data_IF_712684897869
#
_entry.id   IF_712684897869
#
_cell.length_a   1.000
_cell.length_b   1.000
_cell.length_c   1.000
_cell.angle_alpha   90.00
_cell.angle_beta   90.00
_cell.angle_gamma   90.00
#
_symmetry.space_group_name_H-M   'P 1'
#
loop_
_entity.id
_entity.type
_entity.pdbx_description
1 polymer ?
#
# COMPACT_ATOMS: atom_id res chain seq x y z
N UNK A 1 20.89 -0.89 -46.46
CA UNK A 1 20.34 -1.71 -45.85
C UNK A 1 20.94 -2.47 -44.67
N UNK A 2 20.22 -2.90 -44.02
CA UNK A 2 20.23 -3.91 -42.76
C UNK A 2 20.22 -2.77 -41.40
N UNK A 3 19.64 -2.25 -41.09
CA UNK A 3 19.32 -2.60 -39.34
C UNK A 3 19.99 -3.61 -38.59
N UNK A 4 20.09 -3.06 -37.62
CA UNK A 4 20.09 -4.02 -35.96
C UNK A 4 19.41 -3.13 -35.09
N UNK A 5 18.78 -3.31 -34.48
CA UNK A 5 18.10 -3.07 -33.11
C UNK A 5 17.93 -4.05 -32.19
N UNK A 6 17.82 -3.18 -31.12
CA UNK A 6 17.28 -3.78 -29.48
C UNK A 6 18.30 -4.76 -28.74
N UNK A 7 19.18 -3.89 -27.96
CA UNK A 7 19.20 -4.80 -27.11
C UNK A 7 19.09 -4.32 -25.94
N UNK A 8 17.88 -4.11 -25.37
CA UNK A 8 17.19 -3.96 -24.10
C UNK A 8 17.66 -4.61 -22.96
N UNK A 9 18.48 -4.60 -22.19
CA UNK A 9 19.28 -5.20 -21.21
C UNK A 9 18.00 -5.56 -20.28
N UNK A 10 17.45 -6.74 -20.32
CA UNK A 10 16.76 -7.55 -19.59
C UNK A 10 17.91 -7.80 -18.37
N UNK A 11 18.24 -6.87 -17.09
CA UNK A 11 18.26 -7.22 -15.68
C UNK A 11 17.64 -7.86 -14.49
N UNK A 12 17.68 -9.20 -15.10
CA UNK A 12 16.67 -10.04 -14.27
C UNK A 12 18.16 -10.21 -12.89
N UNK A 13 17.44 -9.18 -11.78
CA UNK A 13 18.07 -9.45 -10.21
C UNK A 13 17.04 -10.58 -9.42
N UNK A 14 17.93 -11.78 -9.76
CA UNK A 14 17.15 -12.89 -9.13
C UNK A 14 17.63 -13.11 -7.56
N UNK A 15 16.97 -11.85 -6.84
CA UNK A 15 17.75 -12.27 -4.94
C UNK A 15 17.10 -13.46 -4.54
N UNK A 16 17.46 -14.64 -4.38
CA UNK A 16 17.22 -15.84 -3.23
C UNK A 16 17.96 -15.62 -2.14
N UNK A 17 16.80 -14.97 -1.72
CA UNK A 17 17.39 -15.16 0.52
C UNK A 17 16.46 -16.10 0.96
N UNK A 18 17.16 -17.29 1.36
CA UNK A 18 17.03 -18.43 2.06
C UNK A 18 16.49 -18.04 3.52
N UNK A 19 15.27 -18.20 3.87
CA UNK A 19 14.96 -17.99 5.09
C UNK A 19 14.60 -19.43 5.88
N UNK A 20 15.37 -19.84 6.77
CA UNK A 20 15.04 -20.86 7.80
C UNK A 20 14.19 -21.11 8.32
N UNK A 21 13.53 -22.13 8.62
CA UNK A 21 12.41 -22.58 9.02
C UNK A 21 12.14 -22.48 10.25
N UNK A 22 11.20 -21.98 11.19
CA UNK A 22 10.60 -22.25 12.38
C UNK A 22 9.53 -22.39 12.57
N UNK A 23 8.92 -23.46 12.92
CA UNK A 23 7.78 -24.19 13.09
C UNK A 23 7.39 -24.38 14.32
N UNK A 24 6.32 -22.91 14.75
CA UNK A 24 5.74 -23.45 15.48
C UNK A 24 4.31 -22.75 15.11
N UNK A 25 2.95 -23.27 15.08
CA UNK A 25 1.79 -23.72 16.44
C UNK A 25 0.93 -22.98 16.46
N UNK A 26 -0.01 -23.94 15.12
CA UNK A 26 -1.37 -23.52 15.62
C UNK A 26 -2.35 -23.44 17.10
N UNK A 27 -2.69 -22.78 17.35
CA UNK A 27 -4.29 -22.86 18.54
C UNK A 27 -5.61 -22.49 17.95
N UNK A 28 -6.69 -23.06 18.11
CA UNK A 28 -7.61 -23.29 17.81
C UNK A 28 -8.52 -22.43 17.66
N UNK A 29 -9.55 -22.45 16.84
CA UNK A 29 -10.34 -21.72 15.87
C UNK A 29 -11.74 -21.91 17.20
N UNK A 30 -11.93 -20.56 18.09
CA UNK A 30 -13.77 -20.26 17.69
C UNK A 30 -14.37 -19.75 18.37
N UNK A 31 -14.67 -18.31 17.98
CA UNK A 31 -15.95 -17.59 19.05
C UNK A 31 -16.74 -16.44 17.61
N UNK A 32 -17.71 -17.36 17.25
CA UNK A 32 -18.60 -16.63 16.06
C UNK A 32 -19.18 -15.54 16.97
N UNK A 33 -18.49 -14.13 16.74
CA UNK A 33 -19.30 -12.66 16.78
C UNK A 33 -19.76 -12.62 16.22
N UNK A 34 -20.86 -12.14 16.12
CA UNK A 34 -22.31 -12.38 14.69
C UNK A 34 -21.92 -10.51 14.99
N UNK A 35 -21.21 -9.92 14.88
CA UNK A 35 -21.38 -8.54 13.87
C UNK A 35 -21.68 -8.36 12.93
N UNK A 36 -22.64 -7.70 11.69
CA UNK A 36 -22.41 -7.36 10.55
C UNK A 36 -20.59 -7.13 9.75
N UNK A 37 -20.04 -7.56 9.38
CA UNK A 37 -18.78 -7.77 8.68
C UNK A 37 -19.14 -5.59 8.19
N UNK A 38 -18.90 -5.20 8.37
CA UNK A 38 -18.77 -3.72 7.86
C UNK A 38 -16.91 -4.26 7.49
N UNK A 39 -17.10 -4.87 6.06
CA UNK A 39 -15.99 -4.89 4.67
C UNK A 39 -15.55 -3.41 4.00
N UNK A 40 -14.63 -3.36 5.46
CA UNK A 40 -13.50 -2.29 5.13
C UNK A 40 -12.81 -2.79 3.68
N UNK A 41 -13.64 -2.78 2.84
CA UNK A 41 -12.82 -2.40 0.91
C UNK A 41 -11.80 -2.22 1.23
N UNK A 42 -10.96 -2.74 2.03
CA UNK A 42 -9.63 -1.60 1.70
C UNK A 42 -9.21 -1.84 0.13
N UNK A 43 -9.43 -0.51 -0.16
CA UNK A 43 -9.38 0.17 -1.57
C UNK A 43 -8.02 -0.19 -1.85
N UNK A 44 -7.43 -0.43 -2.59
CA UNK A 44 -5.80 -1.47 -2.87
C UNK A 44 -5.39 0.18 -2.71
N UNK A 45 -4.29 0.09 -1.98
CA UNK A 45 -3.31 1.86 -1.30
C UNK A 45 -2.67 1.91 -2.94
N UNK A 46 -3.14 2.14 -4.04
CA UNK A 46 -2.66 2.17 -5.47
C UNK A 46 -1.76 3.49 -5.50
N UNK A 47 -0.83 3.95 -6.09
CA UNK A 47 -0.17 4.68 -5.80
C UNK A 47 -0.70 6.50 -6.28
N UNK A 48 -0.51 7.94 -5.48
CA UNK A 48 -1.61 8.70 -5.26
C UNK A 48 -1.14 9.00 -7.26
N UNK A 49 -0.39 8.99 -7.94
CA UNK A 49 0.04 9.08 -9.15
C UNK A 49 -0.69 7.86 -10.52
N UNK A 50 -1.18 6.57 -9.55
CA UNK A 50 -1.44 5.96 -10.61
C UNK A 50 -2.95 6.32 -10.35
N UNK A 51 -3.52 6.91 -9.72
CA UNK A 51 -4.77 6.93 -9.48
C UNK A 51 -5.37 8.59 -10.41
N UNK A 52 -3.98 9.21 -10.89
CA UNK A 52 -4.26 10.67 -11.25
C UNK A 52 -4.68 10.02 -12.99
N UNK A 53 -3.82 8.85 -13.46
CA UNK A 53 -4.01 8.67 -14.85
C UNK A 53 -5.49 8.66 -15.22
N UNK A 54 -6.32 8.17 -14.08
CA UNK A 54 -8.09 7.43 -14.19
C UNK A 54 -8.85 9.18 -14.48
N UNK A 55 -7.87 9.92 -14.64
CA UNK A 55 -8.32 11.72 -14.76
C UNK A 55 -7.80 12.42 -15.71
N UNK A 56 -7.42 11.97 -16.41
CA UNK A 56 -6.94 12.70 -18.01
C UNK A 56 -7.26 11.75 -19.10
N UNK A 57 -7.45 12.49 -19.99
CA UNK A 57 -7.86 11.67 -21.24
C UNK A 57 -6.69 10.90 -21.94
N UNK A 58 -6.64 9.54 -21.84
CA UNK A 58 -5.89 8.40 -22.40
C UNK A 58 -6.24 7.78 -23.65
N UNK A 59 -5.71 7.99 -24.54
CA UNK A 59 -5.93 7.46 -25.99
C UNK A 59 -5.95 5.48 -25.44
N UNK A 60 -7.34 4.86 -26.36
CA UNK A 60 -7.05 3.68 -26.14
C UNK A 60 -5.19 2.59 -26.66
N UNK A 61 -4.43 2.91 -27.36
CA UNK A 61 -2.70 2.66 -27.51
C UNK A 61 -2.68 3.07 -26.10
N UNK A 62 -2.58 4.00 -25.72
CA UNK A 62 -1.74 4.87 -24.25
C UNK A 62 -2.42 4.11 -22.98
N UNK A 63 -4.00 3.31 -22.71
CA UNK A 63 -4.37 2.20 -21.84
C UNK A 63 -3.69 1.10 -22.34
N UNK A 64 -3.47 0.25 -23.32
CA UNK A 64 -2.98 -1.08 -23.74
C UNK A 64 -1.66 -0.91 -22.79
N UNK A 65 -0.61 0.29 -23.33
CA UNK A 65 0.75 0.11 -23.24
C UNK A 65 0.65 0.35 -21.63
N UNK A 66 -0.05 0.65 -21.04
CA UNK A 66 -0.18 1.11 -19.56
C UNK A 66 -0.53 0.02 -18.54
N UNK A 67 -1.53 -0.67 -19.19
CA UNK A 67 -1.92 -2.18 -19.04
C UNK A 67 -0.91 -2.96 -18.78
N UNK A 68 -0.23 -3.07 -19.74
CA UNK A 68 0.96 -3.89 -20.09
C UNK A 68 2.45 -3.43 -19.81
N UNK A 69 2.50 -2.11 -19.00
CA UNK A 69 4.06 -1.95 -18.12
C UNK A 69 3.79 -2.46 -16.82
N UNK A 70 1.64 -2.38 -16.05
CA UNK A 70 1.09 -2.88 -15.26
C UNK A 70 1.65 -3.93 -14.74
N UNK A 71 1.16 -4.61 -15.55
CA UNK A 71 1.43 -6.72 -16.01
C UNK A 71 2.75 -6.78 -15.60
N UNK A 72 3.50 -6.52 -16.53
CA UNK A 72 5.31 -6.89 -16.54
C UNK A 72 5.62 -6.49 -15.30
N UNK A 73 4.98 -5.63 -14.38
CA UNK A 73 5.67 -5.02 -12.95
C UNK A 73 4.98 -5.85 -12.01
N UNK A 74 3.70 -6.18 -12.30
CA UNK A 74 3.09 -7.30 -10.94
C UNK A 74 3.93 -7.80 -10.45
N UNK A 75 4.41 -8.89 -10.57
CA UNK A 75 4.95 -10.15 -10.03
C UNK A 75 6.12 -9.38 -8.85
N UNK A 76 6.84 -7.98 -9.30
CA UNK A 76 7.83 -7.48 -8.55
C UNK A 76 6.88 -6.51 -7.23
N UNK A 77 5.70 -5.52 -7.77
CA UNK A 77 5.21 -5.24 -6.90
C UNK A 77 4.52 -6.51 -6.05
N UNK A 78 3.88 -7.41 -6.42
CA UNK A 78 3.32 -8.17 -5.15
C UNK A 78 4.33 -8.62 -4.25
N UNK A 79 5.70 -9.24 -5.04
CA UNK A 79 7.04 -9.30 -3.77
C UNK A 79 7.34 -8.34 -2.91
N UNK A 80 6.94 -7.11 -3.40
CA UNK A 80 7.85 -6.08 -2.73
C UNK A 80 6.59 -5.76 -1.44
N UNK A 81 5.01 -6.30 -1.65
CA UNK A 81 3.97 -6.20 -0.98
C UNK A 81 3.96 -7.45 -0.04
N UNK A 82 4.70 -8.25 -0.48
CA UNK A 82 4.49 -9.48 0.72
C UNK A 82 5.78 -9.39 1.55
N UNK A 83 7.26 -8.87 0.92
CA UNK A 83 8.53 -8.30 1.63
C UNK A 83 7.92 -7.34 2.97
N UNK A 84 7.56 -6.31 3.01
CA UNK A 84 6.98 -5.55 3.96
C UNK A 84 6.01 -5.95 4.79
N UNK A 85 5.20 -6.72 4.70
CA UNK A 85 4.00 -7.31 5.47
C UNK A 85 4.84 -8.21 6.10
N UNK A 86 5.55 -9.21 5.69
CA UNK A 86 6.69 -10.14 6.75
C UNK A 86 7.39 -9.17 7.46
N UNK A 87 7.88 -8.17 7.22
CA UNK A 87 8.74 -7.55 7.67
C UNK A 87 8.06 -6.77 8.82
N UNK A 88 7.00 -6.34 8.68
CA UNK A 88 5.94 -5.45 10.14
C UNK A 88 5.62 -6.56 10.67
N UNK A 89 5.06 -7.93 9.95
CA UNK A 89 4.78 -9.35 11.70
C UNK A 89 6.06 -9.51 12.03
N UNK A 90 7.08 -9.37 11.41
CA UNK A 90 8.81 -9.76 12.33
C UNK A 90 8.87 -8.63 13.58
N UNK A 91 8.81 -7.31 13.10
CA UNK A 91 9.13 -6.54 14.21
C UNK A 91 7.75 -6.77 15.11
N UNK A 92 6.26 -6.64 14.53
CA UNK A 92 5.48 -7.04 15.86
C UNK A 92 5.78 -8.17 17.13
N UNK A 93 5.92 -9.04 16.42
CA UNK A 93 6.87 -10.35 17.27
C UNK A 93 7.97 -9.88 18.38
N UNK A 94 8.80 -8.93 17.56
CA UNK A 94 10.04 -8.50 18.16
C UNK A 94 10.01 -8.00 19.61
N UNK A 95 8.71 -6.78 19.20
CA UNK A 95 8.17 -6.06 20.35
C UNK A 95 7.30 -6.81 21.06
N UNK A 96 6.51 -7.25 20.65
CA UNK A 96 5.90 -8.36 21.83
C UNK A 96 6.76 -9.62 22.69
N UNK A 97 7.92 -10.01 22.05
CA UNK A 97 8.99 -10.56 22.83
C UNK A 97 10.32 -9.44 23.71
N UNK A 98 9.52 -8.28 23.37
CA UNK A 98 10.84 -6.90 24.25
C UNK A 98 12.35 -7.43 24.18
N UNK A 99 12.47 -7.72 22.81
CA UNK A 99 13.85 -8.09 22.17
C UNK A 99 14.53 -7.14 21.51
N UNK A 100 15.18 -6.07 22.40
CA UNK A 100 15.63 -5.35 21.32
C UNK A 100 16.72 -5.03 20.60
N UNK A 101 17.82 -6.59 20.37
CA UNK A 101 18.05 -6.48 19.49
C UNK A 101 16.98 -7.13 18.38
N UNK A 102 16.20 -7.81 18.21
CA UNK A 102 15.52 -8.26 17.04
C UNK A 102 14.65 -7.43 17.15
N UNK A 103 14.18 -6.15 17.54
CA UNK A 103 13.17 -4.85 17.51
C UNK A 103 14.48 -3.98 16.33
N UNK A 104 15.43 -3.64 16.45
CA UNK A 104 16.53 -3.36 15.93
C UNK A 104 16.35 -3.85 14.19
N UNK A 105 16.91 -4.91 13.99
CA UNK A 105 17.07 -5.29 13.06
C UNK A 105 15.57 -5.73 12.15
N UNK A 106 14.44 -5.71 12.69
CA UNK A 106 13.36 -5.70 12.30
C UNK A 106 13.32 -4.58 11.72
N UNK A 107 13.12 -3.52 12.24
CA UNK A 107 12.95 -2.17 11.91
C UNK A 107 13.72 -2.09 10.97
N UNK A 108 15.24 -2.22 11.18
CA UNK A 108 15.96 -2.07 10.02
C UNK A 108 15.55 -3.05 8.46
N UNK A 109 14.91 -4.20 8.70
CA UNK A 109 14.16 -4.92 7.68
C UNK A 109 13.12 -4.35 6.78
N UNK A 110 11.99 -3.99 7.84
CA UNK A 110 11.55 -2.57 7.30
C UNK A 110 11.56 -1.73 6.60
N UNK A 111 12.73 -0.93 7.08
CA UNK A 111 12.91 0.12 6.46
C UNK A 111 13.57 -0.46 4.66
N UNK A 112 14.58 -1.56 4.27
CA UNK A 112 14.83 -1.45 3.62
C UNK A 112 13.98 -2.42 2.51
N UNK A 113 12.61 -2.72 3.05
CA UNK A 113 11.84 -3.55 2.26
C UNK A 113 10.74 -2.53 1.51
N UNK A 114 10.83 -1.45 2.50
CA UNK A 114 9.95 -0.24 2.30
C UNK A 114 11.22 0.74 1.15
N UNK A 115 11.95 0.43 1.00
CA UNK A 115 12.79 1.22 -0.04
C UNK A 115 12.59 0.37 -1.23
N UNK A 116 13.12 -0.83 -1.06
CA UNK A 116 13.17 -1.47 -2.61
C UNK A 116 11.71 -0.93 -3.11
N UNK A 117 10.09 -1.10 -2.27
CA UNK A 117 9.19 -1.11 -2.96
C UNK A 117 8.91 0.68 -3.48
N UNK A 118 9.79 1.21 -2.92
CA UNK A 118 9.66 2.99 -3.64
C UNK A 118 10.41 2.48 -5.15
N UNK A 119 11.86 1.71 -5.21
CA UNK A 119 12.34 1.97 -6.01
C UNK A 119 11.64 0.98 -7.72
N UNK A 120 11.00 -0.08 -7.04
CA UNK A 120 9.97 -0.42 -7.73
C UNK A 120 8.92 0.24 -8.50
N UNK A 121 8.23 0.89 -7.41
CA UNK A 121 7.40 2.16 -8.12
C UNK A 121 7.62 2.86 -8.46
N UNK A 122 9.06 3.46 -8.32
CA UNK A 122 9.40 5.07 -9.16
C UNK A 122 9.66 4.08 -11.03
N UNK A 123 10.55 3.17 -10.84
CA UNK A 123 10.28 2.45 -12.42
C UNK A 123 8.77 2.33 -13.08
N UNK A 124 8.01 1.81 -12.63
CA UNK A 124 6.54 1.99 -13.04
C UNK A 124 5.73 3.10 -13.61
N UNK A 125 6.46 4.15 -12.53
CA UNK A 125 6.11 5.82 -12.51
C UNK A 125 6.63 6.07 -14.31
N UNK A 126 8.13 5.95 -13.92
CA UNK A 126 8.90 6.30 -15.30
C UNK A 126 8.30 5.71 -16.65
N UNK A 127 7.92 4.72 -16.48
CA UNK A 127 7.31 4.05 -17.72
C UNK A 127 6.27 4.23 -18.21
N UNK A 128 5.15 4.37 -17.39
CA UNK A 128 4.21 4.82 -17.87
C UNK A 128 4.50 6.75 -17.92
N UNK A 129 4.95 7.45 -17.47
CA UNK A 129 5.23 8.64 -17.49
C UNK A 129 5.71 8.66 -19.38
N UNK A 130 6.72 7.67 -19.73
CA UNK A 130 7.41 7.67 -21.36
C UNK A 130 6.01 7.61 -21.98
N UNK A 131 4.89 6.82 -21.63
CA UNK A 131 3.83 6.84 -22.91
C UNK A 131 3.25 8.01 -22.93
N UNK A 132 2.92 9.22 -22.15
CA UNK A 132 2.06 10.32 -22.14
C UNK A 132 2.67 11.45 -22.69
N UNK A 133 1.90 12.06 -23.53
CA UNK A 133 2.35 13.14 -23.81
C UNK A 133 2.51 14.60 -22.97
N UNK A 134 3.18 15.61 -23.59
CA UNK A 134 3.19 16.84 -22.79
C UNK A 134 2.66 17.96 -22.00
N UNK A 135 1.42 17.59 -22.89
CA UNK A 135 -0.17 18.44 -22.32
C UNK A 135 -0.58 17.02 -20.99
N UNK A 136 -0.47 15.85 -21.47
CA UNK A 136 -0.96 15.05 -20.39
C UNK A 136 -0.20 15.05 -18.75
N UNK A 137 1.03 15.01 -19.00
CA UNK A 137 2.40 15.04 -18.00
C UNK A 137 2.06 16.49 -17.33
N UNK A 138 1.16 17.59 -17.54
CA UNK A 138 1.49 18.93 -17.24
C UNK A 138 0.04 18.64 -16.66
N UNK A 139 -0.95 18.20 -16.87
CA UNK A 139 -2.47 17.97 -16.61
C UNK A 139 -1.97 16.89 -15.22
N UNK A 140 -1.34 15.86 -15.42
CA UNK A 140 -0.76 14.94 -14.25
C UNK A 140 -0.40 15.74 -13.12
N UNK A 141 0.85 16.75 -13.12
CA UNK A 141 1.13 17.01 -12.44
C UNK A 141 0.31 18.64 -11.50
N UNK A 142 -0.66 19.03 -12.57
CA UNK A 142 -1.89 20.33 -11.52
C UNK A 142 -2.68 19.07 -10.32
N UNK A 143 -3.28 17.89 -11.34
CA UNK A 143 -3.64 17.10 -10.53
C UNK A 143 -3.29 17.02 -8.77
N UNK A 144 -1.57 17.02 -9.07
CA UNK A 144 -1.19 16.00 -8.21
C UNK A 144 -1.14 16.99 -7.17
N UNK A 145 -0.88 18.53 -7.85
CA UNK A 145 -1.26 20.24 -6.97
C UNK A 145 -2.26 20.00 -6.22
N UNK A 146 -2.95 19.77 -6.94
CA UNK A 146 -4.82 19.93 -6.60
C UNK A 146 -5.23 19.31 -4.93
N UNK A 147 -4.49 17.68 -5.54
CA UNK A 147 -4.31 16.82 -4.20
C UNK A 147 -3.94 16.85 -3.08
N UNK A 148 -2.80 17.37 -3.73
CA UNK A 148 -1.46 17.79 -2.39
C UNK A 148 -2.18 19.24 -1.35
N UNK A 149 -2.92 20.18 -2.26
CA UNK A 149 -3.87 20.91 -1.70
C UNK A 149 -4.57 20.52 -0.54
N UNK A 150 -5.85 19.51 -1.65
CA UNK A 150 -6.65 19.26 -0.50
C UNK A 150 -6.42 17.98 0.47
N UNK A 151 -5.14 17.75 0.60
CA UNK A 151 -4.75 17.00 1.57
C UNK A 151 -4.32 17.87 2.60
N UNK A 152 -3.75 18.66 2.09
CA UNK A 152 -3.48 20.02 3.29
C UNK A 152 -4.05 20.78 3.84
N UNK A 153 -5.54 20.94 3.37
CA UNK A 153 -6.91 21.93 3.66
C UNK A 153 -7.80 20.70 4.45
N UNK A 154 -7.65 19.62 4.37
CA UNK A 154 -8.98 18.51 4.38
C UNK A 154 -8.55 18.00 5.97
N UNK A 155 -7.14 18.43 6.41
CA UNK A 155 -6.21 18.14 7.65
C UNK A 155 -6.75 18.73 8.72
N UNK A 156 -7.75 20.05 8.31
CA UNK A 156 -8.53 20.77 9.76
C UNK A 156 -9.89 20.22 10.06
N UNK A 157 -10.45 19.76 9.52
CA UNK A 157 -12.13 19.21 9.33
C UNK A 157 -11.76 17.72 10.36
N UNK A 158 -11.10 16.84 9.75
CA UNK A 158 -11.09 15.69 9.73
C UNK A 158 -10.93 14.98 11.76
N UNK A 159 -10.84 16.34 12.59
CA UNK A 159 -10.73 15.97 14.12
C UNK A 159 -11.78 16.87 15.02
N UNK A 160 -12.57 17.55 14.24
CA UNK A 160 -13.77 18.72 14.58
C UNK A 160 -15.12 18.01 14.03
N UNK A 161 -15.31 16.98 13.98
CA UNK A 161 -17.19 16.79 13.95
C UNK A 161 -17.70 16.54 14.72
N UNK A 162 -18.80 16.86 15.46
CA UNK A 162 -19.28 16.77 16.30
C UNK A 162 -19.63 15.38 16.90
N UNK A 163 -19.02 14.84 18.22
CA UNK A 163 -19.45 13.94 18.55
C UNK A 163 -20.70 13.89 19.04
N UNK A 164 -21.60 13.90 18.14
CA UNK A 164 -23.60 13.39 18.02
C UNK A 164 -23.54 12.28 18.79
N UNK A 165 -23.50 12.34 20.24
CA UNK A 165 -23.46 11.40 21.71
C UNK A 165 -24.62 10.63 21.49
N UNK A 166 -24.34 9.37 21.30
CA UNK A 166 -24.84 8.30 20.82
C UNK A 166 -26.04 8.13 22.87
N UNK A 167 -26.96 8.20 23.19
CA UNK A 167 -27.56 7.94 24.35
C UNK A 167 -27.45 6.76 25.08
N UNK A 168 -26.21 6.83 25.92
CA UNK A 168 -26.23 5.26 26.52
C UNK A 168 -27.54 5.30 27.26
N UNK A 169 -27.72 4.12 27.06
CA UNK A 169 -28.92 4.04 28.02
C UNK A 169 -28.86 3.17 29.05
N UNK A 170 -29.46 3.15 30.06
CA UNK A 170 -29.23 2.43 31.32
C UNK A 170 -28.58 2.15 32.29
N UNK A 171 -28.25 3.14 33.22
CA UNK A 171 -27.78 2.62 34.97
C UNK A 171 -29.19 3.11 35.66
N UNK A 172 -29.97 1.76 35.42
CA UNK A 172 -30.80 1.86 36.88
C UNK A 172 -30.34 1.47 37.68
N UNK A 173 -30.15 2.25 39.07
CA UNK A 173 -29.40 2.04 40.32
C UNK A 173 -30.22 0.57 40.91
N UNK A 174 -29.28 0.24 42.22
CA UNK A 174 -30.09 -0.86 42.54
C UNK A 174 -31.13 -0.51 43.29
N UNK A 175 -32.46 -1.36 42.96
CA UNK A 175 -33.10 -1.84 43.55
C UNK A 175 -33.25 -2.46 45.20
N UNK A 176 -33.30 -1.32 45.85
CA UNK A 176 -33.53 -1.45 47.77
C UNK A 176 -34.86 -2.34 47.37
N UNK A 177 -34.75 -3.75 48.24
CA UNK A 177 -35.89 -4.67 48.71
C UNK A 177 -35.62 -4.43 50.09
N UNK A 178 -36.44 -4.19 51.04
CA UNK A 178 -36.73 -4.64 52.35
C UNK A 178 -37.34 -5.99 52.38
#
# INVERSE_FOLDING_TARGET
MKTQMNQLGVVGLVLVLLITSLSFGQPPEDDQDDRPEMRKQQRPHHAPLLRGLFHIDLTNDQKEQIETILQSNKEGAEAAHEAIKAAKEALHTAVESEDETAIRSAAADLGHATGEQAVVHISIIKAVKSVLTEEQLTELADLKEKAKKWMKDGKFERGQGPRRGLPRGGNQGPKQTP
#
